data_IF_590292808658
#
_entry.id   IF_590292808658
#
_cell.length_a   1.000
_cell.length_b   1.000
_cell.length_c   1.000
_cell.angle_alpha   90.00
_cell.angle_beta   90.00
_cell.angle_gamma   90.00
#
_symmetry.space_group_name_H-M   'P 1'
#
loop_
_entity.id
_entity.type
_entity.pdbx_description
1 polymer ?
#
# COMPACT_ATOMS: atom_id res chain seq x y z
N UNK A 1 -3.06 5.69 -19.63
CA UNK A 1 -4.16 6.28 -19.36
C UNK A 1 -4.86 7.13 -20.46
N UNK A 2 -3.99 8.51 -21.26
CA UNK A 2 -4.30 9.26 -22.67
C UNK A 2 -4.44 7.96 -23.25
N UNK A 3 -3.98 6.49 -23.69
CA UNK A 3 -4.28 6.15 -24.70
C UNK A 3 -5.89 5.51 -24.06
N UNK A 4 -5.98 4.69 -23.22
CA UNK A 4 -7.16 4.18 -23.13
C UNK A 4 -8.22 5.26 -23.02
N UNK A 5 -7.93 7.03 -22.74
CA UNK A 5 -8.83 7.98 -22.67
C UNK A 5 -9.43 8.20 -24.32
N UNK A 6 -8.22 7.99 -25.38
CA UNK A 6 -8.61 8.43 -26.21
C UNK A 6 -9.39 6.54 -27.15
N UNK A 7 -8.84 6.13 -26.83
CA UNK A 7 -9.83 4.69 -27.04
C UNK A 7 -10.94 4.25 -26.82
N UNK A 8 -11.27 4.61 -25.53
CA UNK A 8 -13.04 4.24 -24.97
C UNK A 8 -13.48 6.16 -25.84
N UNK A 9 -12.22 6.91 -25.84
CA UNK A 9 -13.56 8.23 -26.37
C UNK A 9 -13.92 8.19 -25.46
N UNK A 10 -13.36 9.03 -23.72
CA UNK A 10 -13.77 9.72 -23.12
C UNK A 10 -12.83 10.60 -22.25
N UNK A 11 -13.23 11.54 -21.80
CA UNK A 11 -12.04 12.24 -21.36
C UNK A 11 -10.57 11.47 -20.10
N UNK A 12 -9.40 12.09 -20.05
CA UNK A 12 -8.73 11.20 -19.01
C UNK A 12 -9.25 11.32 -17.76
N UNK A 13 -10.05 12.24 -17.36
CA UNK A 13 -10.73 12.64 -15.97
C UNK A 13 -11.68 11.39 -15.73
N UNK A 14 -12.20 11.20 -16.82
CA UNK A 14 -13.46 9.91 -16.87
C UNK A 14 -13.16 8.69 -16.73
N UNK A 15 -11.42 8.77 -17.31
CA UNK A 15 -11.15 7.30 -17.35
C UNK A 15 -10.48 6.59 -15.98
N UNK A 16 -9.80 8.35 -15.30
CA UNK A 16 -9.43 8.05 -13.91
C UNK A 16 -10.17 7.75 -12.87
N UNK A 17 -11.92 8.53 -13.22
CA UNK A 17 -12.98 8.23 -12.29
C UNK A 17 -13.63 6.31 -12.27
N UNK A 18 -13.48 6.13 -13.31
CA UNK A 18 -14.20 4.88 -14.04
C UNK A 18 -13.01 3.72 -13.18
N UNK A 19 -11.70 4.08 -13.28
CA UNK A 19 -11.03 3.30 -12.73
C UNK A 19 -10.72 2.89 -11.57
N UNK A 20 -11.00 4.42 -11.03
CA UNK A 20 -11.56 4.69 -9.20
C UNK A 20 -12.65 4.22 -9.09
N UNK A 21 -13.53 3.43 -9.37
CA UNK A 21 -14.55 3.10 -8.82
C UNK A 21 -15.04 4.61 -8.42
N UNK A 22 -15.34 5.65 -8.73
CA UNK A 22 -16.27 7.17 -8.80
C UNK A 22 -17.46 6.65 -9.03
N UNK A 23 -18.61 7.40 -7.86
CA UNK A 23 -19.88 7.65 -8.50
C UNK A 23 -20.58 8.42 -9.35
N UNK A 24 -19.24 9.52 -9.69
CA UNK A 24 -19.05 10.56 -10.79
C UNK A 24 -19.39 9.90 -12.22
N UNK A 25 -18.97 8.78 -12.29
CA UNK A 25 -19.43 8.08 -13.83
C UNK A 25 -20.31 6.97 -13.62
N UNK A 26 -21.17 6.98 -14.61
CA UNK A 26 -22.29 5.93 -14.96
C UNK A 26 -21.66 4.62 -15.17
N UNK A 27 -22.47 3.64 -14.20
CA UNK A 27 -22.20 2.52 -14.22
C UNK A 27 -21.97 1.74 -16.17
N UNK A 28 -22.44 2.37 -17.07
CA UNK A 28 -22.46 2.02 -18.30
C UNK A 28 -20.81 2.47 -18.84
N UNK A 29 -20.78 3.57 -18.39
CA UNK A 29 -19.43 4.19 -18.86
C UNK A 29 -17.88 4.09 -18.34
N UNK A 30 -17.92 3.29 -17.17
CA UNK A 30 -17.35 2.29 -16.20
C UNK A 30 -16.67 1.16 -16.93
N UNK A 31 -18.17 0.20 -17.28
CA UNK A 31 -17.83 -0.85 -17.85
C UNK A 31 -16.88 -0.75 -18.73
N UNK A 32 -17.34 0.08 -19.96
CA UNK A 32 -16.73 0.15 -20.98
C UNK A 32 -15.53 0.76 -21.60
N UNK A 33 -14.96 1.53 -20.29
CA UNK A 33 -13.31 2.10 -20.25
C UNK A 33 -13.15 0.72 -19.18
N UNK A 34 -13.57 -0.01 -18.49
CA UNK A 34 -12.44 -1.24 -17.99
C UNK A 34 -12.25 -2.22 -18.73
N UNK A 35 -13.48 -2.67 -19.47
CA UNK A 35 -13.46 -3.55 -21.09
C UNK A 35 -12.45 -2.97 -22.23
N UNK A 36 -12.13 -1.75 -22.28
CA UNK A 36 -11.40 -1.25 -23.27
C UNK A 36 -9.48 -1.21 -22.60
N UNK A 37 -9.67 -1.15 -20.75
CA UNK A 37 -8.29 -1.09 -20.61
C UNK A 37 -7.67 -2.34 -20.39
N UNK A 38 -8.44 -3.72 -20.23
CA UNK A 38 -8.60 -4.76 -20.38
C UNK A 38 -7.87 -5.34 -21.37
N UNK A 39 -8.91 -4.77 -22.83
CA UNK A 39 -8.75 -5.77 -23.42
C UNK A 39 -7.39 -4.70 -24.72
N UNK A 40 -6.93 -4.03 -23.98
CA UNK A 40 -5.28 -3.36 -24.15
C UNK A 40 -4.51 -3.66 -23.07
N UNK A 41 -4.65 -4.60 -21.81
CA UNK A 41 -3.56 -4.88 -20.96
C UNK A 41 -3.24 -3.52 -20.37
N UNK A 42 -4.06 -2.59 -20.14
CA UNK A 42 -3.72 -1.76 -19.71
C UNK A 42 -3.99 -1.83 -17.79
N UNK A 43 -3.06 -1.60 -17.00
CA UNK A 43 -2.68 -1.79 -15.52
C UNK A 43 -2.35 -0.31 -14.63
N UNK A 44 -3.56 -0.24 -14.34
CA UNK A 44 -3.33 0.72 -13.54
C UNK A 44 -1.82 1.65 -12.30
N UNK A 45 -1.13 2.32 -12.80
CA UNK A 45 0.06 2.35 -12.13
C UNK A 45 -0.40 2.52 -10.55
N UNK A 46 -0.05 1.38 -9.64
CA UNK A 46 -0.44 1.84 -8.25
C UNK A 46 0.28 3.02 -7.78
N UNK A 47 1.84 3.22 -8.27
CA UNK A 47 2.44 4.55 -7.62
C UNK A 47 1.50 5.86 -8.12
N UNK A 48 1.26 5.76 -8.82
CA UNK A 48 0.69 6.85 -9.84
C UNK A 48 -0.87 7.10 -8.95
N UNK A 49 -1.29 6.20 -8.59
CA UNK A 49 -2.68 6.33 -7.85
C UNK A 49 -2.73 7.10 -6.45
N UNK A 50 -1.65 6.42 -6.11
CA UNK A 50 -0.80 6.72 -4.26
C UNK A 50 -0.40 8.44 -4.84
N UNK A 51 0.28 8.51 -5.80
CA UNK A 51 0.51 9.98 -5.63
C UNK A 51 -0.45 11.08 -5.87
N UNK A 52 -1.50 10.78 -6.86
CA UNK A 52 -3.08 11.12 -6.87
C UNK A 52 -3.80 11.71 -5.46
N UNK A 53 -3.85 10.34 -4.76
CA UNK A 53 -4.63 10.72 -3.78
C UNK A 53 -3.69 11.02 -2.36
N UNK A 54 -2.64 11.81 -2.38
CA UNK A 54 -1.59 11.89 -1.49
C UNK A 54 -1.58 11.15 -0.10
N UNK A 55 -1.65 9.76 -0.74
CA UNK A 55 -1.59 9.14 0.22
C UNK A 55 -0.85 7.64 0.13
N UNK A 56 -0.06 6.93 0.68
CA UNK A 56 0.76 5.93 0.43
C UNK A 56 0.11 4.82 0.19
N UNK A 57 -0.70 4.84 0.90
CA UNK A 57 -1.41 3.20 1.04
C UNK A 57 -0.81 2.03 1.14
N UNK A 58 0.04 1.86 2.35
CA UNK A 58 1.07 1.30 2.80
C UNK A 58 1.36 1.56 4.67
N UNK A 59 1.61 0.61 5.24
CA UNK A 59 1.19 0.63 6.46
C UNK A 59 2.40 -0.07 6.64
N UNK A 60 3.52 0.59 7.69
CA UNK A 60 5.01 0.05 7.44
C UNK A 60 5.38 -0.58 8.50
N UNK A 61 5.43 -1.96 8.96
CA UNK A 61 5.59 -2.88 9.72
C UNK A 61 7.20 -3.14 10.37
N UNK A 62 7.34 -2.49 11.75
CA UNK A 62 8.90 -2.96 12.20
C UNK A 62 9.02 -4.44 12.93
N UNK A 63 9.61 -5.36 12.65
CA UNK A 63 9.91 -6.55 13.75
C UNK A 63 10.83 -6.52 14.18
N UNK A 64 11.64 -6.91 15.77
CA UNK A 64 12.35 -6.98 16.01
C UNK A 64 12.32 -8.30 16.49
N UNK A 65 13.01 -9.20 15.64
CA UNK A 65 13.26 -10.65 15.99
C UNK A 65 14.14 -10.75 16.73
N UNK A 66 15.15 -9.93 17.92
CA UNK A 66 16.53 -10.23 18.60
C UNK A 66 16.01 -10.42 19.80
N UNK A 67 14.26 -9.68 20.17
CA UNK A 67 13.96 -9.74 21.76
C UNK A 67 13.62 -11.51 21.77
N UNK A 68 13.45 -12.51 20.97
CA UNK A 68 13.37 -13.77 21.23
C UNK A 68 14.96 -14.57 21.68
N UNK A 69 15.13 -14.97 22.45
CA UNK A 69 16.21 -15.65 23.24
C UNK A 69 16.68 -17.19 22.27
N UNK A 70 17.14 -17.05 21.63
CA UNK A 70 17.68 -18.30 21.19
C UNK A 70 17.56 -18.23 19.02
N UNK A 71 17.36 -16.96 18.41
CA UNK A 71 17.95 -16.55 17.00
C UNK A 71 16.76 -17.74 16.30
N UNK A 72 15.85 -17.68 16.81
CA UNK A 72 14.80 -18.37 16.35
C UNK A 72 13.63 -17.83 15.50
N UNK A 73 14.19 -17.33 14.13
CA UNK A 73 12.74 -16.47 12.94
C UNK A 73 11.41 -17.14 12.80
N UNK A 74 11.39 -18.82 13.51
CA UNK A 74 10.31 -19.58 13.59
C UNK A 74 9.35 -19.59 14.54
N UNK A 75 8.87 -18.04 15.37
CA UNK A 75 7.86 -17.96 16.28
C UNK A 75 6.88 -18.10 15.24
N UNK A 76 5.62 -19.07 15.53
CA UNK A 76 4.57 -19.41 14.68
C UNK A 76 3.69 -17.96 15.09
N UNK A 77 4.10 -17.04 16.18
CA UNK A 77 2.99 -15.99 16.28
C UNK A 77 2.92 -14.99 15.46
N UNK A 78 4.28 -14.92 15.14
CA UNK A 78 4.83 -13.29 14.08
C UNK A 78 4.30 -13.67 12.33
N UNK A 79 4.00 -15.07 12.29
CA UNK A 79 3.48 -14.93 11.00
C UNK A 79 2.20 -15.10 10.96
N UNK A 80 1.56 -15.28 12.51
CA UNK A 80 0.00 -15.78 12.64
C UNK A 80 -0.07 -14.19 12.58
N UNK A 81 0.52 -13.17 13.31
CA UNK A 81 0.52 -11.49 13.36
C UNK A 81 0.28 -11.12 11.87
N UNK A 82 1.83 -11.09 11.20
CA UNK A 82 1.79 -11.05 9.98
C UNK A 82 0.88 -11.34 8.73
N UNK A 83 0.17 -12.37 8.78
CA UNK A 83 -0.88 -12.85 8.05
C UNK A 83 -2.08 -11.87 8.38
N UNK A 84 -2.69 -11.73 9.69
CA UNK A 84 -3.40 -11.26 10.20
C UNK A 84 -3.69 -9.68 9.66
N UNK A 85 -2.94 -8.88 10.35
CA UNK A 85 -2.17 -7.65 9.03
C UNK A 85 -2.28 -7.49 7.60
N UNK A 86 -1.05 -8.58 7.06
CA UNK A 86 -1.78 -8.41 5.64
C UNK A 86 -3.49 -9.36 5.24
N UNK A 87 -3.57 -9.41 5.67
CA UNK A 87 -5.46 -9.78 5.26
C UNK A 87 -5.97 -8.52 5.76
N UNK A 88 -6.26 -7.58 6.56
CA UNK A 88 -6.37 -6.50 7.07
C UNK A 88 -6.53 -6.14 6.02
N UNK A 89 -5.45 -5.54 5.84
CA UNK A 89 -4.47 -4.37 5.12
C UNK A 89 -5.33 -4.46 3.66
N UNK A 90 -5.37 -5.72 3.16
CA UNK A 90 -5.66 -6.15 1.81
C UNK A 90 -6.94 -5.93 2.05
N UNK A 91 -7.96 -6.31 2.69
CA UNK A 91 -9.40 -5.80 2.62
C UNK A 91 -9.67 -3.90 2.68
N UNK A 92 -8.66 -3.49 2.75
CA UNK A 92 -8.30 -1.97 2.47
C UNK A 92 -7.62 -1.28 1.42
N UNK A 93 -7.30 -2.62 0.49
CA UNK A 93 -6.30 -1.73 -0.78
C UNK A 93 -5.49 -0.99 -0.34
N UNK A 94 -4.35 -1.35 0.85
CA UNK A 94 -3.59 -0.97 1.64
C UNK A 94 -2.26 -2.44 1.64
N UNK A 95 -0.86 -1.81 1.22
CA UNK A 95 0.35 -2.43 1.16
C UNK A 95 0.57 -2.57 2.60
N UNK A 96 1.73 -3.84 2.75
CA UNK A 96 2.35 -3.80 4.02
C UNK A 96 3.59 -3.65 3.80
N UNK A 97 4.77 -2.81 4.57
CA UNK A 97 6.32 -2.84 3.96
C UNK A 97 6.60 -3.42 5.74
N UNK A 98 7.33 -4.39 5.27
CA UNK A 98 8.61 -4.72 6.23
C UNK A 98 9.71 -3.98 6.66
N UNK A 99 9.82 -3.26 7.69
CA UNK A 99 10.90 -2.99 7.65
C UNK A 99 12.11 -3.40 8.80
N UNK A 100 13.13 -3.47 8.62
CA UNK A 100 14.42 -3.80 9.58
C UNK A 100 14.24 -2.76 10.78
N UNK A 101 14.13 -3.57 11.97
CA UNK A 101 14.25 -2.56 13.40
C UNK A 101 16.13 -1.93 13.46
N UNK A 102 17.20 -2.94 13.01
CA UNK A 102 18.45 -2.14 12.87
C UNK A 102 18.48 -0.93 11.95
N UNK A 103 17.36 -0.69 11.68
CA UNK A 103 17.32 0.51 10.41
C UNK A 103 16.24 0.92 10.51
N UNK A 104 15.83 0.99 11.60
CA UNK A 104 14.44 1.84 11.96
C UNK A 104 14.31 3.05 13.22
N UNK A 105 15.43 3.75 13.29
CA UNK A 105 15.16 4.89 14.57
C UNK A 105 14.08 5.63 14.21
N UNK A 106 13.37 6.30 15.48
CA UNK A 106 12.51 7.11 15.60
C UNK A 106 12.48 8.14 14.03
N UNK A 107 13.52 8.31 13.50
CA UNK A 107 13.49 9.47 12.96
C UNK A 107 13.51 9.22 11.43
N UNK A 108 13.88 7.88 11.59
CA UNK A 108 14.07 7.19 10.12
C UNK A 108 12.38 6.93 9.58
N UNK A 109 11.49 6.02 10.76
CA UNK A 109 10.10 5.92 10.98
C UNK A 109 9.32 7.12 10.38
N UNK A 110 9.76 8.26 11.46
CA UNK A 110 9.13 9.62 10.84
C UNK A 110 9.42 9.91 9.78
N UNK A 111 10.98 9.97 8.96
CA UNK A 111 10.84 10.55 7.89
C UNK A 111 10.06 9.42 6.82
N UNK A 112 9.88 8.29 7.13
CA UNK A 112 9.22 7.92 5.99
C UNK A 112 7.48 7.62 6.24
N UNK A 113 7.13 8.57 6.99
CA UNK A 113 5.66 8.85 6.81
C UNK A 113 5.81 9.79 6.30
N UNK A 114 6.75 10.94 6.75
CA UNK A 114 6.45 12.92 6.06
C UNK A 114 6.86 12.49 4.92
N UNK A 115 7.49 11.67 4.10
CA UNK A 115 8.01 11.54 2.90
C UNK A 115 6.75 10.87 2.48
N UNK A 116 5.78 10.27 2.71
CA UNK A 116 4.80 9.65 1.76
C UNK A 116 4.83 8.13 1.22
N UNK A 117 5.82 7.67 2.37
CA UNK A 117 6.08 6.20 2.13
C UNK A 117 5.51 5.22 2.60
N UNK A 118 5.15 5.76 3.75
CA UNK A 118 3.87 4.81 4.52
C UNK A 118 3.00 5.99 5.64
N UNK A 119 1.74 5.58 5.54
CA UNK A 119 0.74 6.40 5.80
C UNK A 119 0.67 5.57 7.80
N UNK A 120 1.43 5.09 8.00
CA UNK A 120 1.12 4.53 9.46
C UNK A 120 2.54 3.40 9.57
N UNK A 121 2.73 3.25 11.01
CA UNK A 121 3.72 2.18 11.49
C UNK A 121 3.45 1.29 12.71
N UNK A 122 3.12 0.56 12.03
CA UNK A 122 3.54 -0.62 13.54
C UNK A 122 4.36 -0.93 13.52
N UNK A 123 4.86 -0.74 15.13
CA UNK A 123 6.07 -1.53 15.92
C UNK A 123 5.82 -2.32 16.84
N UNK A 124 6.75 -3.99 16.83
CA UNK A 124 6.67 -5.01 17.41
C UNK A 124 8.09 -5.17 17.87
N UNK A 125 7.95 -5.27 19.46
CA UNK A 125 9.47 -5.06 19.41
C UNK A 125 9.88 -5.28 21.06
N UNK A 126 10.35 -5.73 22.11
CA UNK A 126 10.79 -5.52 23.13
C UNK A 126 11.36 -3.84 23.34
N UNK A 127 10.29 -3.01 23.74
CA UNK A 127 11.33 -1.75 24.33
C UNK A 127 12.38 -1.79 25.00
N UNK A 128 13.35 -1.55 24.69
CA UNK A 128 14.98 -1.70 25.50
C UNK A 128 16.24 -2.04 24.49
N UNK A 129 16.79 -0.90 24.67
CA UNK A 129 18.64 -0.72 24.46
C UNK A 129 18.87 -0.46 23.30
N UNK A 130 18.52 0.85 22.55
CA UNK A 130 18.52 1.64 21.40
C UNK A 130 18.36 3.20 21.18
N UNK A 131 16.91 3.37 22.17
CA UNK A 131 16.34 4.61 21.77
C UNK A 131 17.96 5.49 23.10
N UNK A 132 18.81 5.62 22.41
CA UNK A 132 19.17 6.68 22.93
C UNK A 132 19.86 7.93 22.08
#
# INVERSE_FOLDING_TARGET
MDDIARLARVSKPTVSRALSNSPLVTEQTRQHVLEVAAKYGYVVNRNARKLRQNRAHTIAVVLDFGSHRENRISDPFIFNLLAGVSEALGERDQDLLLCSPSHSTIEQLASLTLSGGADGIIFWGKAGAGMN
#
